data_IF_330630036205
#
_entry.id   IF_330630036205
#
_cell.length_a   1.000
_cell.length_b   1.000
_cell.length_c   1.000
_cell.angle_alpha   90.00
_cell.angle_beta   90.00
_cell.angle_gamma   90.00
#
_symmetry.space_group_name_H-M   'P 1'
#
loop_
_entity.id
_entity.type
_entity.pdbx_description
1 polymer ?
#
# COMPACT_ATOMS: atom_id res chain seq x y z
N UNK A 1 -13.17 -15.62 11.22
CA UNK A 1 -14.01 -15.31 10.53
C UNK A 1 -15.31 -14.10 10.57
N UNK A 2 -15.04 -13.05 11.89
CA UNK A 2 -15.79 -12.07 11.74
C UNK A 2 -15.68 -10.78 11.02
N UNK A 3 -13.99 -10.67 11.01
CA UNK A 3 -13.72 -9.58 10.63
C UNK A 3 -14.15 -9.38 8.85
N UNK A 4 -13.81 -11.09 7.99
CA UNK A 4 -14.27 -11.38 7.17
C UNK A 4 -15.70 -11.12 6.37
N UNK A 5 -16.35 -11.69 7.57
CA UNK A 5 -17.97 -11.37 7.42
C UNK A 5 -18.08 -10.19 7.02
N UNK A 6 -17.90 -9.22 8.50
CA UNK A 6 -18.02 -7.45 8.31
C UNK A 6 -17.42 -7.27 6.97
N UNK A 7 -16.47 -7.45 6.24
CA UNK A 7 -15.78 -6.91 5.29
C UNK A 7 -16.47 -7.23 4.16
N UNK A 8 -17.20 -8.34 4.05
CA UNK A 8 -18.01 -9.05 3.43
C UNK A 8 -19.46 -7.94 2.87
N UNK A 9 -19.77 -8.02 4.41
CA UNK A 9 -21.33 -7.13 4.58
C UNK A 9 -21.12 -5.70 4.22
N UNK A 10 -20.05 -5.47 3.96
CA UNK A 10 -19.47 -3.54 3.92
C UNK A 10 -19.44 -3.10 2.59
N UNK A 11 -19.22 -4.59 1.67
CA UNK A 11 -19.27 -4.71 -0.24
C UNK A 11 -17.58 -4.60 -0.21
N UNK A 12 -16.77 -4.74 0.54
CA UNK A 12 -15.15 -4.59 -0.04
C UNK A 12 -14.59 -5.69 -0.89
N UNK A 13 -15.59 -6.77 -0.61
CA UNK A 13 -15.11 -8.03 -1.66
C UNK A 13 -15.96 -8.14 -2.78
N UNK A 14 -16.48 -7.41 -3.12
CA UNK A 14 -17.61 -6.90 -4.39
C UNK A 14 -16.80 -6.87 -6.02
N UNK A 15 -17.63 -7.37 -6.93
CA UNK A 15 -17.11 -7.17 -8.34
C UNK A 15 -16.44 -5.77 -8.57
N UNK A 16 -14.48 -5.80 -8.81
CA UNK A 16 -14.40 -4.50 -8.51
C UNK A 16 -13.76 -4.26 -7.81
N UNK A 17 -13.79 -4.81 -6.41
CA UNK A 17 -13.16 -4.71 -5.17
C UNK A 17 -11.85 -5.68 -4.79
N UNK A 18 -11.59 -6.12 -3.19
CA UNK A 18 -10.63 -6.00 -3.59
C UNK A 18 -10.62 -8.30 -3.23
N UNK A 19 -9.66 -9.00 -3.86
CA UNK A 19 -10.14 -10.35 -3.38
C UNK A 19 -9.77 -11.05 -2.28
N UNK A 20 -11.06 -11.57 -2.01
CA UNK A 20 -10.96 -12.18 -0.30
C UNK A 20 -9.50 -12.71 0.10
N UNK A 21 -9.27 -13.75 -1.03
CA UNK A 21 -7.93 -14.88 -0.74
C UNK A 21 -6.48 -14.22 -0.96
N UNK A 22 -6.42 -12.80 -1.10
CA UNK A 22 -5.33 -12.10 -1.06
C UNK A 22 -5.00 -10.84 -0.87
N UNK A 23 -6.03 -10.77 0.82
CA UNK A 23 -5.86 -9.90 2.03
C UNK A 23 -5.46 -10.71 2.94
N UNK A 24 -4.24 -10.28 3.53
CA UNK A 24 -3.62 -10.26 4.64
C UNK A 24 -3.72 -9.43 6.27
N UNK A 25 -4.27 -9.92 7.16
CA UNK A 25 -4.42 -8.47 8.48
C UNK A 25 -3.50 -8.93 9.18
N UNK A 26 -2.92 -7.65 9.76
CA UNK A 26 -2.02 -7.83 10.79
C UNK A 26 -2.44 -6.85 11.37
N UNK A 27 -2.29 -6.77 13.15
CA UNK A 27 -2.91 -5.48 14.24
C UNK A 27 -1.34 -4.94 13.99
N UNK A 28 -0.15 -4.96 13.84
CA UNK A 28 0.95 -4.38 14.06
C UNK A 28 1.39 -4.02 12.77
N UNK A 29 2.17 -2.74 12.60
CA UNK A 29 3.18 -2.28 11.83
C UNK A 29 4.32 -3.30 11.04
N UNK A 30 4.59 -4.00 12.13
CA UNK A 30 5.82 -5.06 12.16
C UNK A 30 5.60 -6.08 11.21
N UNK A 31 4.30 -6.62 11.05
CA UNK A 31 3.80 -7.46 10.56
C UNK A 31 3.31 -7.22 9.32
N UNK A 32 2.89 -5.58 8.92
CA UNK A 32 2.64 -5.27 7.45
C UNK A 32 4.58 -5.22 6.84
N UNK A 33 5.17 -5.04 7.49
CA UNK A 33 6.81 -5.16 7.09
C UNK A 33 7.23 -6.50 6.84
N UNK A 34 6.87 -7.55 7.89
CA UNK A 34 7.51 -9.08 7.73
C UNK A 34 6.25 -9.74 6.64
N UNK A 35 5.11 -9.41 6.15
CA UNK A 35 4.44 -9.77 4.94
C UNK A 35 4.82 -9.35 3.80
N UNK A 36 5.25 -8.50 3.88
CA UNK A 36 6.09 -7.51 2.53
C UNK A 36 7.46 -8.61 2.06
N UNK A 37 7.90 -8.35 3.04
CA UNK A 37 9.33 -9.10 2.96
C UNK A 37 9.14 -11.18 2.37
N UNK A 38 8.42 -11.54 2.83
CA UNK A 38 7.94 -12.43 2.40
C UNK A 38 6.85 -12.53 1.49
N UNK A 39 6.36 -12.05 1.04
CA UNK A 39 5.55 -11.81 0.00
C UNK A 39 6.67 -11.73 -1.69
N UNK A 40 7.66 -10.86 -1.33
CA UNK A 40 8.54 -10.17 -1.83
C UNK A 40 8.26 -9.37 -3.34
N UNK A 41 6.80 -8.23 -3.26
CA UNK A 41 5.93 -8.09 -4.10
C UNK A 41 6.99 -6.71 -4.86
N UNK A 42 7.33 -7.27 -6.55
CA UNK A 42 7.93 -5.72 -7.07
C UNK A 42 7.69 -4.40 -6.57
N UNK A 43 6.24 -4.34 -6.61
CA UNK A 43 5.79 -3.00 -6.00
C UNK A 43 4.76 -2.75 -4.61
N UNK A 44 5.20 -1.81 -3.50
CA UNK A 44 4.91 -1.48 -2.63
C UNK A 44 4.16 0.01 -2.43
N UNK A 45 2.87 -0.22 -2.17
CA UNK A 45 2.17 1.00 -1.36
C UNK A 45 2.08 1.78 0.01
N UNK A 46 2.17 2.24 0.39
CA UNK A 46 1.96 2.71 1.33
C UNK A 46 1.56 4.28 2.08
N UNK A 47 1.11 4.68 2.83
CA UNK A 47 0.94 5.78 3.47
C UNK A 47 1.73 6.35 4.69
N UNK A 48 2.48 5.15 5.68
CA UNK A 48 3.38 5.41 6.70
C UNK A 48 4.41 5.36 5.86
N UNK A 49 5.29 6.02 6.12
CA UNK A 49 6.57 6.36 5.50
C UNK A 49 7.71 5.97 6.56
N UNK A 50 7.32 5.62 7.73
CA UNK A 50 8.40 4.85 8.14
C UNK A 50 8.60 2.92 8.00
N UNK A 51 7.51 3.15 7.42
CA UNK A 51 7.05 1.80 6.62
C UNK A 51 7.89 1.26 5.65
N UNK A 52 8.05 2.46 4.39
CA UNK A 52 8.59 2.26 3.35
C UNK A 52 10.20 2.34 3.44
N UNK A 53 10.34 2.82 4.08
CA UNK A 53 11.68 3.32 4.86
C UNK A 53 12.22 2.10 5.02
N UNK A 54 11.66 1.18 6.23
CA UNK A 54 12.58 0.38 6.87
C UNK A 54 12.31 -0.68 5.02
N UNK A 55 11.47 -0.74 4.17
CA UNK A 55 11.37 -1.71 2.96
C UNK A 55 11.97 -1.41 1.99
N UNK A 56 12.38 0.04 1.68
CA UNK A 56 13.42 0.57 0.68
C UNK A 56 14.70 -0.44 0.08
N UNK A 57 15.44 -1.33 1.29
CA UNK A 57 16.09 -2.12 0.65
C UNK A 57 15.90 -3.40 0.11
N UNK A 58 14.31 -4.10 0.25
CA UNK A 58 13.65 -5.56 0.01
C UNK A 58 12.94 -4.96 -1.84
N UNK A 59 12.43 -4.00 -1.22
CA UNK A 59 11.35 -3.59 -2.75
C UNK A 59 12.13 -3.18 -3.58
N UNK A 60 11.72 -3.68 -4.88
CA UNK A 60 12.19 -2.72 -6.48
C UNK A 60 11.73 -1.06 -6.56
N UNK A 61 10.28 -1.62 -6.11
CA UNK A 61 9.54 -0.13 -6.31
C UNK A 61 8.60 0.17 -5.23
N UNK A 62 8.87 1.41 -4.82
CA UNK A 62 7.79 1.91 -3.91
C UNK A 62 7.04 3.56 -3.83
N UNK A 63 5.53 3.15 -4.06
CA UNK A 63 5.04 4.50 -3.53
C UNK A 63 4.68 4.87 -2.61
N UNK A 64 5.29 5.85 -1.72
CA UNK A 64 4.70 6.31 -1.02
C UNK A 64 3.65 7.47 -0.82
N UNK A 65 2.46 7.16 -0.37
CA UNK A 65 1.43 8.48 -0.69
C UNK A 65 1.10 9.28 0.23
N UNK A 66 1.46 10.53 0.23
CA UNK A 66 2.06 11.36 1.94
C UNK A 66 1.62 12.84 0.88
N UNK A 67 0.32 14.13 1.42
CA UNK A 67 1.16 14.99 1.14
C UNK A 67 1.86 16.08 1.76
N UNK A 68 2.74 15.64 2.59
CA UNK A 68 4.27 15.79 2.83
C UNK A 68 5.27 14.91 2.05
N UNK A 69 5.82 15.55 1.32
CA UNK A 69 7.20 15.47 0.72
C UNK A 69 8.15 14.80 1.27
N UNK A 70 8.85 13.57 1.88
CA UNK A 70 9.48 13.16 2.74
C UNK A 70 11.22 13.96 2.09
N UNK A 71 12.12 14.55 3.12
CA UNK A 71 12.98 15.08 2.80
C UNK A 71 13.74 13.89 1.90
N UNK A 72 13.96 13.21 2.11
CA UNK A 72 15.15 11.78 2.20
C UNK A 72 14.00 10.37 1.71
N UNK A 73 14.52 10.18 0.13
CA UNK A 73 13.76 8.87 0.26
C UNK A 73 14.86 8.32 -0.85
N UNK A 74 14.75 6.93 -0.69
CA UNK A 74 15.83 6.23 -1.44
C UNK A 74 15.16 6.47 -2.84
N UNK A 75 16.43 5.76 -4.27
CA UNK A 75 16.00 5.74 -5.39
C UNK A 75 14.62 4.83 -5.89
N UNK A 76 14.48 4.25 -5.02
CA UNK A 76 13.58 3.34 -5.27
C UNK A 76 11.73 3.68 -4.96
N UNK A 77 11.99 4.65 -4.08
CA UNK A 77 10.76 5.45 -3.63
C UNK A 77 10.64 6.57 -4.39
N UNK A 78 9.16 6.80 -4.95
CA UNK A 78 8.06 7.65 -5.41
C UNK A 78 7.34 8.30 -4.31
N UNK A 79 6.86 9.42 -4.13
CA UNK A 79 6.40 10.11 -3.15
C UNK A 79 5.25 11.13 -4.12
N UNK A 80 3.79 10.94 -3.53
CA UNK A 80 2.45 11.45 -4.81
C UNK A 80 1.62 12.16 -3.21
N UNK A 81 1.04 13.18 -3.10
CA UNK A 81 -0.24 13.14 -2.43
C UNK A 81 -1.37 12.63 -2.88
N UNK A 82 -1.37 11.76 -3.93
CA UNK A 82 -2.56 10.62 -3.88
C UNK A 82 -1.96 9.88 -5.12
N UNK A 83 -3.27 9.34 -5.92
CA UNK A 83 -3.01 8.29 -6.99
C UNK A 83 -3.44 8.67 -7.99
N UNK A 84 -4.51 9.77 -7.86
CA UNK A 84 -4.93 9.94 -9.18
C UNK A 84 -3.34 11.24 -9.79
N UNK A 85 -2.77 11.42 -8.53
CA UNK A 85 -1.39 12.69 -9.23
C UNK A 85 -0.45 12.01 -9.64
N UNK A 86 -0.51 10.49 -9.21
CA UNK A 86 0.57 9.78 -9.65
C UNK A 86 0.17 9.13 -10.94
N UNK A 87 -0.62 8.96 -11.05
CA UNK A 87 -1.13 8.12 -12.41
C UNK A 87 -1.28 9.11 -13.34
N UNK A 88 -1.62 10.45 -13.10
CA UNK A 88 -1.90 11.80 -14.08
C UNK A 88 -3.45 11.54 -14.51
N UNK A 89 -4.22 11.09 -13.70
CA UNK A 89 -5.31 10.78 -13.68
C UNK A 89 -6.20 12.30 -12.79
N UNK A 90 -5.85 13.29 -14.09
CA UNK A 90 -6.65 14.61 -13.70
C UNK A 90 -7.91 14.50 -14.82
N UNK A 91 -8.98 14.42 -14.13
CA UNK A 91 -9.75 14.52 -14.47
C UNK A 91 -10.06 14.85 -15.93
N UNK A 92 -10.65 14.28 -17.42
CA UNK A 92 -11.29 14.09 -18.17
C UNK A 92 -12.56 14.39 -17.97
N UNK A 93 -12.61 15.32 -17.55
CA UNK A 93 -14.18 15.90 -17.76
C UNK A 93 -14.67 16.61 -16.61
#
# INVERSE_FOLDING_TARGET
ERVLSALEEAGVFTSGGLVKDKVLFSSMENGRISFVRQLEPDWHIDTNPDIVFQLARFIKYQLCISPVKPERSASNVFCSPSFEQFFGLVDRN
#
